data_IF_739745949371
#
_entry.id   IF_739745949371
#
_cell.length_a   1.000
_cell.length_b   1.000
_cell.length_c   1.000
_cell.angle_alpha   90.00
_cell.angle_beta   90.00
_cell.angle_gamma   90.00
#
_symmetry.space_group_name_H-M   'P 1'
#
loop_
_entity.id
_entity.type
_entity.pdbx_description
1 polymer ?
#
# COMPACT_ATOMS: atom_id res chain seq x y z
N UNK A 1 9.51 -8.88 12.30
CA UNK A 1 9.05 -9.20 13.84
C UNK A 1 7.61 -9.11 13.40
N UNK A 2 6.50 -9.51 13.34
CA UNK A 2 5.63 -8.84 12.76
C UNK A 2 4.57 -8.32 13.94
N UNK A 3 3.74 -7.26 13.12
CA UNK A 3 3.40 -5.59 13.70
C UNK A 3 2.48 -5.50 13.48
N UNK A 4 1.49 -4.86 14.55
CA UNK A 4 0.48 -4.40 14.34
C UNK A 4 0.27 -2.75 13.40
N UNK A 5 -0.46 -2.54 12.44
CA UNK A 5 -0.48 -1.61 11.13
C UNK A 5 -1.21 -0.51 11.83
N UNK A 6 -2.10 -0.42 12.88
CA UNK A 6 -2.48 0.69 13.63
C UNK A 6 -1.61 1.20 14.05
N UNK A 7 -0.73 0.79 14.73
CA UNK A 7 0.72 1.24 15.58
C UNK A 7 1.10 2.20 15.06
N UNK A 8 1.38 1.36 13.57
CA UNK A 8 2.49 2.20 13.00
C UNK A 8 1.92 3.49 12.37
N UNK A 9 0.87 3.16 11.57
CA UNK A 9 0.46 4.53 11.17
C UNK A 9 -0.19 5.71 11.91
N UNK A 10 -0.34 5.13 12.79
CA UNK A 10 -1.07 6.22 13.99
C UNK A 10 0.61 6.71 14.56
N UNK A 11 1.85 5.86 14.84
CA UNK A 11 3.16 6.90 14.87
C UNK A 11 3.29 7.64 13.25
N UNK A 12 3.27 6.91 12.52
CA UNK A 12 3.86 7.58 10.91
C UNK A 12 2.57 9.04 11.10
N UNK A 13 1.44 9.14 11.41
CA UNK A 13 0.48 10.49 11.35
C UNK A 13 1.18 10.94 12.63
N UNK A 14 1.05 10.65 13.40
CA UNK A 14 1.76 11.85 14.66
C UNK A 14 3.35 12.51 14.64
N UNK A 15 4.30 11.51 13.62
CA UNK A 15 5.36 12.12 13.52
C UNK A 15 5.91 12.40 12.04
N UNK A 16 4.84 12.89 11.59
CA UNK A 16 4.87 13.29 9.77
C UNK A 16 5.50 12.27 9.29
N UNK A 17 5.31 11.56 8.98
CA UNK A 17 6.13 10.45 8.25
C UNK A 17 5.51 9.68 7.24
N UNK A 18 5.66 8.44 6.38
CA UNK A 18 4.85 7.38 5.87
C UNK A 18 5.45 6.37 5.84
N UNK A 19 4.53 5.28 6.20
CA UNK A 19 4.99 3.62 6.01
C UNK A 19 5.34 3.30 4.54
N UNK A 20 6.29 2.84 4.27
CA UNK A 20 6.02 2.31 3.04
C UNK A 20 5.37 0.72 2.51
N UNK A 21 4.09 0.86 1.75
CA UNK A 21 3.65 -0.51 1.19
C UNK A 21 4.13 -0.65 -0.11
N UNK A 22 4.29 -2.32 0.18
CA UNK A 22 5.11 -2.97 -1.10
C UNK A 22 4.55 -3.56 -1.29
N UNK A 23 3.87 -4.09 -2.94
CA UNK A 23 3.20 -4.94 -3.08
C UNK A 23 4.45 -5.82 -3.88
N UNK A 24 4.24 -7.39 -2.95
CA UNK A 24 5.31 -8.82 -3.66
C UNK A 24 4.31 -9.60 -4.08
N UNK A 25 5.30 -10.81 -5.19
CA UNK A 25 4.46 -11.80 -5.44
C UNK A 25 5.42 -12.97 -5.97
N UNK A 26 6.71 -12.61 -6.00
CA UNK A 26 7.64 -13.41 -5.56
C UNK A 26 9.08 -13.18 -4.48
N UNK A 27 9.84 -14.43 -4.64
CA UNK A 27 11.05 -14.44 -3.32
C UNK A 27 11.80 -13.48 -3.98
N UNK A 28 12.37 -12.67 -4.61
CA UNK A 28 13.06 -11.86 -5.23
C UNK A 28 12.73 -10.43 -4.47
N UNK A 29 11.44 -10.10 -5.15
CA UNK A 29 10.20 -8.99 -4.55
C UNK A 29 10.87 -8.55 -3.62
N UNK A 30 10.17 -10.15 -2.12
CA UNK A 30 10.18 -10.07 -1.08
C UNK A 30 10.91 -10.24 -0.24
N UNK A 31 12.72 -10.43 -0.74
CA UNK A 31 13.26 -10.56 0.02
C UNK A 31 14.30 -9.19 -0.01
N UNK A 32 14.11 -8.76 -1.60
CA UNK A 32 14.65 -7.35 -1.55
C UNK A 32 14.08 -6.13 -0.48
N UNK A 33 12.45 -6.42 -0.60
CA UNK A 33 11.89 -5.24 0.52
C UNK A 33 12.14 -5.10 1.41
N UNK A 34 12.14 -6.76 2.56
CA UNK A 34 13.22 -7.18 3.64
C UNK A 34 14.22 -6.15 3.69
N UNK A 35 15.04 -7.03 2.77
CA UNK A 35 16.75 -6.41 3.17
C UNK A 35 16.49 -5.02 3.05
N UNK A 36 15.59 -4.09 2.45
CA UNK A 36 15.72 -2.73 2.39
C UNK A 36 15.23 -2.13 3.72
N UNK A 37 14.45 -2.85 4.44
CA UNK A 37 13.46 -2.35 5.66
C UNK A 37 14.59 -2.91 6.50
N UNK A 38 15.40 -3.62 6.62
CA UNK A 38 16.66 -3.91 7.84
C UNK A 38 17.66 -3.34 7.85
N UNK A 39 18.07 -3.06 6.41
CA UNK A 39 19.47 -1.80 6.03
C UNK A 39 18.79 -0.55 6.82
N UNK A 40 17.33 -0.08 6.42
CA UNK A 40 17.00 1.16 6.86
C UNK A 40 16.48 1.35 8.48
N UNK A 41 16.60 0.20 9.19
CA UNK A 41 15.54 -0.01 10.57
C UNK A 41 14.47 0.53 10.13
N UNK A 42 13.57 0.51 9.60
CA UNK A 42 12.31 1.35 8.79
C UNK A 42 11.27 -0.18 9.28
N UNK A 43 9.94 0.42 9.90
CA UNK A 43 8.64 -0.51 9.58
C UNK A 43 8.27 -0.53 8.07
N UNK A 44 7.91 -1.71 7.58
CA UNK A 44 7.47 -1.65 6.48
C UNK A 44 6.16 -2.53 6.42
N UNK A 45 5.36 -2.20 5.34
CA UNK A 45 4.32 -3.64 4.89
C UNK A 45 4.57 -4.12 3.85
N UNK A 46 4.72 -5.33 3.44
CA UNK A 46 4.59 -6.60 2.81
C UNK A 46 3.66 -7.04 2.00
N UNK A 47 2.86 -6.82 0.99
CA UNK A 47 1.46 -6.70 0.64
C UNK A 47 1.44 -8.09 -0.70
N UNK A 48 0.57 -8.65 -1.01
CA UNK A 48 -0.17 -9.22 -1.68
C UNK A 48 -1.63 -8.73 -2.02
N UNK A 49 -2.47 -8.57 -3.56
CA UNK A 49 -3.31 -8.01 -4.18
C UNK A 49 -3.97 -8.33 -4.80
N UNK A 50 -4.85 -8.16 -5.23
CA UNK A 50 -5.81 -8.64 -6.45
C UNK A 50 -5.75 -9.50 -7.72
N UNK A 51 -4.54 -7.74 -7.89
CA UNK A 51 -3.65 -7.97 -9.26
C UNK A 51 -2.71 -8.90 -9.46
N UNK A 52 -2.40 -9.66 -8.63
CA UNK A 52 -1.03 -10.31 -8.48
C UNK A 52 -1.85 -12.09 -8.46
N UNK A 53 -3.01 -12.65 -8.04
CA UNK A 53 -3.06 -13.90 -8.32
C UNK A 53 -2.98 -14.14 -9.67
N UNK A 54 -2.74 -13.80 -10.64
CA UNK A 54 -2.51 -14.32 -11.41
C UNK A 54 -0.62 -14.95 -11.84
N UNK A 55 0.16 -14.40 -10.86
CA UNK A 55 1.39 -14.42 -11.04
C UNK A 55 1.77 -15.75 -10.08
N UNK A 56 1.46 -15.58 -9.00
CA UNK A 56 2.03 -17.23 -8.71
C UNK A 56 0.35 -17.19 -7.42
N UNK A 57 0.18 -18.92 -6.40
CA UNK A 57 -0.27 -18.42 -5.54
C UNK A 57 -0.47 -17.61 -4.14
N UNK A 58 -1.25 -17.42 -3.53
CA UNK A 58 -1.07 -16.46 -2.54
C UNK A 58 -1.10 -17.30 -1.57
N UNK A 59 -1.90 -18.24 -1.13
CA UNK A 59 -2.04 -19.92 -0.58
C UNK A 59 -0.67 -20.06 0.08
N UNK A 60 -0.26 -20.19 -1.26
CA UNK A 60 1.28 -20.60 -0.77
C UNK A 60 2.61 -19.98 -0.71
N UNK A 61 1.98 -18.43 -1.41
CA UNK A 61 3.29 -17.35 -1.28
C UNK A 61 3.09 -16.70 0.17
N UNK A 62 1.94 -16.71 0.75
CA UNK A 62 1.31 -16.20 2.41
C UNK A 62 2.31 -16.71 3.24
N UNK A 63 2.62 -18.30 3.44
CA UNK A 63 3.71 -18.92 4.14
C UNK A 63 4.84 -18.35 4.36
N UNK A 64 5.58 -18.25 3.17
CA UNK A 64 6.68 -17.62 3.12
C UNK A 64 6.82 -15.98 3.49
N UNK A 65 5.82 -15.27 2.96
CA UNK A 65 5.34 -13.40 3.17
C UNK A 65 5.35 -13.69 5.06
N UNK A 66 4.44 -14.88 5.68
CA UNK A 66 4.32 -14.56 6.97
C UNK A 66 5.83 -15.18 7.84
N UNK A 67 5.98 -16.20 7.19
CA UNK A 67 7.80 -16.54 8.00
C UNK A 67 8.49 -15.22 8.00
N UNK A 68 9.39 -14.56 6.78
CA UNK A 68 9.99 -13.84 6.77
C UNK A 68 9.78 -12.98 7.86
N UNK A 69 8.30 -12.18 7.64
CA UNK A 69 8.01 -11.23 8.71
C UNK A 69 8.23 -11.13 10.11
N UNK A 70 8.08 -12.47 10.64
CA UNK A 70 7.90 -13.16 11.79
C UNK A 70 9.67 -12.74 12.20
N UNK A 71 10.78 -13.39 11.33
CA UNK A 71 12.09 -13.63 11.29
C UNK A 71 12.64 -12.28 11.18
N UNK A 72 11.61 -11.16 10.41
CA UNK A 72 12.59 -9.82 10.71
C UNK A 72 13.12 -8.77 11.81
N UNK A 73 14.14 -8.71 11.30
CA UNK A 73 15.00 -7.53 12.45
C UNK A 73 14.08 -6.47 12.96
N UNK A 74 13.15 -5.80 11.99
CA UNK A 74 12.35 -4.64 11.96
C UNK A 74 10.72 -5.22 12.12
N UNK A 75 9.87 -4.13 12.43
CA UNK A 75 8.65 -4.61 12.87
C UNK A 75 8.03 -4.72 11.01
N UNK A 76 7.47 -5.71 10.65
CA UNK A 76 7.05 -5.95 9.62
C UNK A 76 5.33 -6.30 9.30
N UNK A 77 4.61 -5.46 8.94
CA UNK A 77 3.18 -5.85 8.28
C UNK A 77 2.84 -6.59 7.16
N UNK A 78 1.95 -7.74 7.60
CA UNK A 78 1.23 -8.40 6.29
C UNK A 78 0.01 -7.75 5.85
N UNK A 79 -0.22 -7.17 4.71
CA UNK A 79 -1.30 -6.99 4.18
C UNK A 79 -1.83 -7.26 3.00
N UNK A 80 -3.09 -7.58 2.97
CA UNK A 80 -4.15 -7.73 1.55
C UNK A 80 -4.37 -6.58 1.19
N UNK A 81 -4.12 -6.47 -0.15
CA UNK A 81 -4.43 -4.53 -1.27
C UNK A 81 -5.31 -5.60 -1.96
N UNK A 82 -6.49 -4.07 -1.90
CA UNK A 82 -7.68 -3.94 -3.02
C UNK A 82 -8.36 -5.11 -2.90
N UNK A 83 -9.10 -5.65 -1.57
CA UNK A 83 -9.72 -6.86 -1.66
C UNK A 83 -11.35 -6.57 -1.86
N UNK A 84 -11.49 -7.29 -2.93
CA UNK A 84 -13.01 -6.75 -3.75
C UNK A 84 -14.50 -7.62 -3.06
N UNK A 85 -13.76 -8.26 -2.33
CA UNK A 85 -15.02 -9.57 -1.80
C UNK A 85 -15.08 -9.79 -0.35
N UNK A 86 -16.00 -10.11 0.34
CA UNK A 86 -15.57 -10.37 1.95
C UNK A 86 -14.75 -11.96 1.64
N UNK A 87 -15.11 -12.58 0.48
CA UNK A 87 -14.27 -14.06 0.41
C UNK A 87 -12.89 -13.79 0.20
N UNK A 88 -12.13 -13.09 -0.35
CA UNK A 88 -10.90 -12.43 -0.73
C UNK A 88 -10.03 -12.15 0.40
N UNK A 89 -10.95 -11.27 1.11
CA UNK A 89 -10.33 -10.51 2.66
C UNK A 89 -10.14 -11.93 3.90
N UNK A 90 -11.08 -12.52 3.72
CA UNK A 90 -11.44 -13.82 4.76
C UNK A 90 -10.54 -14.99 4.35
N UNK A 91 -9.91 -15.20 3.07
CA UNK A 91 -8.85 -16.04 2.36
C UNK A 91 -7.73 -15.40 3.01
N UNK A 92 -7.39 -14.34 2.58
CA UNK A 92 -6.16 -13.63 3.09
C UNK A 92 -5.87 -13.34 4.54
N UNK A 93 -6.91 -13.20 5.53
CA UNK A 93 -6.61 -13.59 6.56
C UNK A 93 -6.05 -15.06 7.12
N UNK A 94 -7.28 -16.09 7.22
CA UNK A 94 -7.08 -17.48 6.88
C UNK A 94 -5.70 -17.93 6.78
N UNK A 95 -4.70 -17.61 5.67
CA UNK A 95 -3.46 -17.35 5.14
C UNK A 95 -2.53 -16.46 6.02
N UNK A 96 -3.17 -15.51 7.16
CA UNK A 96 -2.24 -15.00 8.27
C UNK A 96 -1.83 -14.27 7.55
N UNK A 97 -2.59 -12.88 6.52
CA UNK A 97 -2.42 -12.15 6.68
C UNK A 97 -3.22 -10.40 8.17
N UNK A 98 -2.18 -9.84 8.17
CA UNK A 98 -2.73 -9.24 9.67
C UNK A 98 -3.00 -8.42 9.45
N UNK A 99 -3.55 -7.41 8.40
CA UNK A 99 -4.20 -6.16 7.62
C UNK A 99 -4.53 -6.72 6.18
N UNK A 100 -5.78 -5.84 6.66
CA UNK A 100 -6.79 -6.20 5.20
C UNK A 100 -7.22 -4.56 4.26
N UNK A 101 -7.10 -4.48 3.44
CA UNK A 101 -7.77 -3.71 2.72
C UNK A 101 -9.61 -4.39 2.03
N UNK A 102 -10.59 -3.43 2.23
CA UNK A 102 -11.69 -3.76 1.63
C UNK A 102 -12.02 -2.45 0.70
N UNK A 103 -11.94 -3.26 -0.66
CA UNK A 103 -12.22 -1.90 -1.62
C UNK A 103 -13.54 -2.11 -2.24
N UNK A 104 -14.31 -1.26 -1.49
CA UNK A 104 -15.91 -1.22 -2.24
C UNK A 104 -15.87 0.27 -3.05
N UNK A 105 -14.78 0.71 -3.81
CA UNK A 105 -14.79 2.14 -4.01
C UNK A 105 -15.53 2.33 -5.63
N UNK A 106 -15.82 0.92 -5.89
CA UNK A 106 -16.16 1.08 -7.21
C UNK A 106 -17.93 1.21 -7.19
N UNK A 107 -18.44 0.58 -5.95
CA UNK A 107 -19.32 1.10 -5.51
C UNK A 107 -20.13 2.28 -5.21
N UNK A 108 -21.48 2.72 -4.92
CA UNK A 108 -22.63 3.95 -4.13
C UNK A 108 -21.75 4.22 -2.88
N UNK A 109 -22.26 5.80 -2.47
CA UNK A 109 -21.54 5.29 -0.92
C UNK A 109 -22.44 4.94 0.22
N UNK A 110 -23.22 4.13 0.09
CA UNK A 110 -23.95 3.76 0.65
C UNK A 110 -23.84 2.22 0.93
N UNK A 111 -23.87 1.72 -0.45
CA UNK A 111 -22.94 0.25 -0.99
C UNK A 111 -21.70 -0.04 -0.35
N UNK A 112 -20.76 0.95 -0.71
CA UNK A 112 -19.38 0.97 0.27
C UNK A 112 -19.32 0.93 1.60
N UNK A 113 -20.25 1.93 2.29
CA UNK A 113 -20.35 1.89 3.57
C UNK A 113 -20.77 0.17 4.54
N UNK A 114 -21.78 -0.01 3.80
CA UNK A 114 -22.80 -1.33 4.10
C UNK A 114 -21.18 -2.25 3.70
N UNK A 115 -20.65 -2.71 2.49
CA UNK A 115 -19.84 -4.00 2.49
C UNK A 115 -18.31 -3.95 3.25
N UNK A 116 -17.89 -2.06 3.46
CA UNK A 116 -16.78 -2.40 4.32
C UNK A 116 -17.07 -2.16 5.41
N UNK A 117 -18.18 -2.10 5.88
CA UNK A 117 -18.68 -2.46 7.60
C UNK A 117 -18.73 -3.53 7.77
N UNK A 118 -19.09 -4.63 6.68
CA UNK A 118 -19.68 -5.90 6.69
C UNK A 118 -18.04 -6.71 6.96
N UNK A 119 -17.02 -6.03 6.44
CA UNK A 119 -15.44 -6.55 6.66
C UNK A 119 -15.31 -6.11 8.25
N UNK A 120 -15.19 -4.65 8.47
CA UNK A 120 -14.81 -4.40 10.27
C UNK A 120 -15.59 -4.97 10.89
N UNK A 121 -16.90 -5.24 10.91
CA UNK A 121 -17.78 -5.50 11.94
C UNK A 121 -17.31 -7.48 12.17
N UNK A 122 -16.65 -7.86 10.89
CA UNK A 122 -16.46 -9.29 11.23
C UNK A 122 -14.84 -9.31 12.19
N UNK A 123 -14.02 -8.76 11.01
CA UNK A 123 -12.50 -8.82 11.54
C UNK A 123 -12.15 -7.89 12.75
N UNK A 124 -13.03 -6.91 13.15
CA UNK A 124 -12.19 -5.92 14.62
C UNK A 124 -12.37 -7.11 15.77
N UNK A 125 -13.24 -8.07 15.67
CA UNK A 125 -13.20 -8.78 17.03
C UNK A 125 -12.23 -9.65 16.78
N UNK A 126 -11.60 -10.10 15.36
CA UNK A 126 -10.40 -10.69 15.72
C UNK A 126 -9.15 -10.39 15.68
N UNK A 127 -9.07 -8.98 16.18
CA UNK A 127 -7.57 -7.81 16.11
C UNK A 127 -7.68 -7.69 14.98
N UNK A 128 -8.12 -8.25 13.98
CA UNK A 128 -7.58 -7.41 12.11
C UNK A 128 -7.90 -6.00 11.74
N UNK A 129 -6.70 -5.30 11.65
CA UNK A 129 -7.69 -3.64 11.46
C UNK A 129 -7.85 -3.86 9.88
N UNK A 130 -8.58 -3.23 9.36
CA UNK A 130 -8.84 -2.94 8.21
C UNK A 130 -9.18 -1.30 7.63
N UNK A 131 -8.40 -1.54 6.31
CA UNK A 131 -7.98 -0.55 5.45
C UNK A 131 -9.39 0.10 4.01
N UNK A 132 -9.91 0.59 4.19
CA UNK A 132 -10.96 1.21 3.35
C UNK A 132 -10.61 2.10 2.26
N UNK A 133 -11.41 2.46 1.00
CA UNK A 133 -11.05 3.82 -0.06
C UNK A 133 -12.45 4.16 0.10
N UNK A 134 -12.00 5.40 0.19
CA UNK A 134 -13.61 6.59 -0.36
C UNK A 134 -13.21 7.46 -1.68
N UNK A 135 -14.11 8.20 -2.59
CA UNK A 135 -12.89 8.04 -3.85
C UNK A 135 -13.37 7.07 -5.14
N UNK A 136 -12.10 6.79 -6.13
CA UNK A 136 -11.94 5.91 -6.63
C UNK A 136 -10.63 6.01 -7.62
N UNK A 137 -9.76 5.27 -7.18
CA UNK A 137 -8.68 4.76 -7.69
C UNK A 137 -8.20 4.27 -8.84
N UNK A 138 -8.22 4.33 -10.11
CA UNK A 138 -9.01 3.65 -11.16
C UNK A 138 -7.33 2.39 -11.39
N UNK A 139 -7.52 1.40 -12.17
CA UNK A 139 -6.94 0.47 -12.63
C UNK A 139 -5.51 1.46 -13.70
N UNK A 140 -4.55 0.90 -13.94
CA UNK A 140 -3.68 1.02 -14.57
C UNK A 140 -4.28 1.52 -16.34
N UNK A 141 -4.05 2.91 -16.38
CA UNK A 141 -4.40 3.42 -18.22
C UNK A 141 -4.52 4.53 -18.18
N UNK A 142 -4.09 5.34 -19.73
CA UNK A 142 -3.97 6.09 -20.00
C UNK A 142 -4.27 7.40 -19.14
N UNK A 143 -3.27 8.16 -18.17
CA UNK A 143 -3.72 9.00 -17.32
C UNK A 143 -4.79 10.10 -17.24
N UNK A 144 -4.35 10.46 -18.73
CA UNK A 144 -5.77 11.71 -18.85
C UNK A 144 -7.10 11.03 -19.07
N UNK A 145 -6.78 10.15 -19.85
CA UNK A 145 -8.46 9.68 -19.74
C UNK A 145 -8.98 9.37 -18.33
N UNK A 146 -8.01 8.97 -17.43
CA UNK A 146 -8.68 7.94 -16.09
C UNK A 146 -8.59 9.42 -15.22
N UNK A 147 -8.22 10.88 -15.03
CA UNK A 147 -8.51 12.01 -14.65
C UNK A 147 -9.71 12.85 -15.38
N UNK A 148 -10.45 12.68 -16.67
CA UNK A 148 -11.54 13.08 -16.90
C UNK A 148 -12.65 12.23 -16.52
N UNK A 149 -12.62 11.16 -16.06
CA UNK A 149 -13.72 10.55 -15.27
C UNK A 149 -13.12 10.26 -13.84
N UNK A 150 -12.80 11.12 -13.35
CA UNK A 150 -12.01 10.88 -11.87
C UNK A 150 -13.21 11.06 -10.78
N UNK A 151 -13.10 9.93 -10.18
CA UNK A 151 -13.68 10.24 -8.65
C UNK A 151 -12.98 10.59 -7.29
N UNK A 152 -12.26 11.55 -7.73
CA UNK A 152 -12.40 12.20 -6.37
C UNK A 152 -12.49 12.05 -4.96
N UNK A 153 -12.02 11.78 -3.66
CA UNK A 153 -12.79 11.76 -2.53
C UNK A 153 -13.55 13.32 -2.08
N UNK A 154 -14.69 13.04 -1.71
CA UNK A 154 -15.91 13.64 -1.20
C UNK A 154 -14.94 14.21 0.29
N UNK A 155 -14.47 15.43 0.57
CA UNK A 155 -14.11 15.22 2.10
C UNK A 155 -15.06 15.51 3.24
N UNK A 156 -16.85 16.11 2.35
CA UNK A 156 -17.62 15.85 3.40
C UNK A 156 -18.14 14.79 3.76
N UNK A 157 -18.02 13.88 2.80
CA UNK A 157 -18.61 12.13 3.20
C UNK A 157 -17.54 11.82 3.77
N UNK A 158 -16.19 12.08 4.32
CA UNK A 158 -15.03 11.35 4.96
C UNK A 158 -15.34 11.01 6.03
N UNK A 159 -16.14 12.05 7.11
CA UNK A 159 -16.16 11.65 8.65
C UNK A 159 -17.44 10.68 8.86
N UNK A 160 -18.65 11.33 8.04
CA UNK A 160 -19.44 9.81 7.82
C UNK A 160 -19.03 8.64 7.40
N UNK A 161 -18.27 8.57 6.90
CA UNK A 161 -17.90 7.14 5.75
C UNK A 161 -17.11 6.57 7.29
N UNK A 162 -16.12 7.59 8.01
CA UNK A 162 -15.43 6.63 8.51
C UNK A 162 -15.96 6.13 10.02
N UNK A 163 -16.82 6.87 10.35
CA UNK A 163 -17.98 6.78 11.34
C UNK A 163 -18.80 5.73 11.26
N UNK A 164 -19.57 5.47 10.22
CA UNK A 164 -20.49 4.05 9.74
C UNK A 164 -19.58 3.25 9.49
N UNK A 165 -18.41 2.97 8.90
CA UNK A 165 -17.63 1.95 8.30
C UNK A 165 -16.77 1.38 9.69
N UNK A 166 -16.38 1.99 10.53
CA UNK A 166 -15.06 2.24 11.25
C UNK A 166 -13.90 1.58 10.94
N UNK A 167 -13.56 1.90 9.75
CA UNK A 167 -12.34 1.47 9.39
C UNK A 167 -11.32 2.21 9.81
N UNK A 168 -9.95 1.56 9.77
CA UNK A 168 -8.92 2.01 10.60
C UNK A 168 -7.89 2.88 10.29
N UNK A 169 -8.09 2.55 8.71
CA UNK A 169 -7.27 4.08 7.85
C UNK A 169 -7.96 4.04 6.56
N UNK A 170 -8.09 5.26 5.86
CA UNK A 170 -8.68 5.90 4.87
C UNK A 170 -7.63 5.84 3.63
N UNK A 171 -7.99 5.40 2.23
CA UNK A 171 -7.06 5.37 1.09
C UNK A 171 -8.18 6.48 0.56
N UNK A 172 -7.68 7.80 0.12
CA UNK A 172 -8.18 8.97 -0.78
C UNK A 172 -7.71 8.70 -2.03
N UNK A 173 -8.82 9.18 -2.91
CA UNK A 173 -8.35 9.67 -4.40
C UNK A 173 -8.18 10.88 -4.76
N UNK A 174 -6.99 11.20 -4.84
CA UNK A 174 -6.72 12.76 -5.12
C UNK A 174 -6.14 13.18 -6.09
N UNK A 175 -6.45 12.35 -7.52
CA UNK A 175 -6.12 12.91 -8.91
C UNK A 175 -4.78 11.66 -8.96
N UNK A 176 -4.17 11.08 -8.21
CA UNK A 176 -3.39 9.74 -8.41
C UNK A 176 -4.09 8.38 -8.92
N UNK A 177 -3.07 7.86 -9.84
CA UNK A 177 -3.63 6.55 -10.46
C UNK A 177 -2.52 5.15 -10.26
N UNK A 178 -2.87 4.09 -10.34
CA UNK A 178 -2.55 3.18 -10.83
C UNK A 178 -1.32 2.90 -11.99
N UNK A 179 0.02 1.85 -11.97
CA UNK A 179 0.61 1.67 -12.86
C UNK A 179 1.75 2.76 -13.23
N UNK A 180 1.83 3.17 -14.59
CA UNK A 180 3.23 4.15 -15.12
C UNK A 180 1.99 5.86 -15.97
N UNK A 181 2.47 6.93 -15.25
CA UNK A 181 1.53 7.80 -15.38
C UNK A 181 2.41 8.09 -17.02
N UNK A 182 1.73 8.69 -18.19
CA UNK A 182 1.32 8.81 -19.30
C UNK A 182 2.02 10.58 -19.24
N UNK A 183 1.49 11.21 -18.62
CA UNK A 183 1.99 12.56 -18.05
C UNK A 183 2.12 12.96 -16.67
N UNK A 184 2.26 14.20 -16.25
CA UNK A 184 2.66 14.48 -15.42
C UNK A 184 1.17 14.65 -14.21
N UNK A 185 1.16 13.93 -13.01
CA UNK A 185 0.49 13.55 -11.97
C UNK A 185 -0.13 15.01 -11.81
N UNK A 186 -1.47 14.99 -11.44
CA UNK A 186 -2.12 16.73 -10.59
C UNK A 186 -2.77 16.07 -9.92
N UNK A 187 -2.19 16.22 -8.66
CA UNK A 187 -2.62 15.76 -7.46
C UNK A 187 -3.50 16.85 -6.57
N UNK A 188 -4.32 16.83 -6.12
CA UNK A 188 -5.42 17.98 -5.50
C UNK A 188 -4.95 17.54 -3.82
N UNK A 189 -4.09 18.16 -3.45
CA UNK A 189 -3.88 18.67 -1.82
C UNK A 189 -4.85 19.43 -1.05
N UNK A 190 -5.72 19.92 -1.56
CA UNK A 190 -6.84 20.07 -0.19
C UNK A 190 -7.80 19.58 -0.26
N UNK A 191 -7.63 17.86 -0.87
CA UNK A 191 -8.85 17.33 -0.44
C UNK A 191 -7.64 16.38 0.93
N UNK A 192 -6.46 16.03 0.37
CA UNK A 192 -6.05 15.64 1.42
C UNK A 192 -5.99 16.69 2.69
N UNK A 193 -6.18 17.84 3.11
CA UNK A 193 -6.10 18.83 3.98
C UNK A 193 -7.26 18.83 4.11
N UNK A 194 -8.43 18.84 3.82
CA UNK A 194 -9.69 18.39 4.17
C UNK A 194 -10.25 16.98 4.84
N UNK A 195 -9.74 16.12 4.21
CA UNK A 195 -10.22 15.03 4.87
C UNK A 195 -9.49 14.88 6.02
N UNK A 196 -7.90 15.33 6.10
CA UNK A 196 -7.25 15.01 7.43
C UNK A 196 -8.00 16.09 8.33
N UNK A 197 -8.06 17.13 8.04
CA UNK A 197 -9.38 17.68 9.42
C UNK A 197 -10.63 17.28 10.27
N UNK A 198 -11.41 16.24 8.68
CA UNK A 198 -12.25 15.94 8.96
C UNK A 198 -12.63 14.00 9.79
N UNK A 199 -11.51 13.85 9.55
CA UNK A 199 -11.63 12.29 10.39
C UNK A 199 -10.16 12.38 11.10
N UNK A 200 -10.16 11.02 12.38
CA UNK A 200 -9.13 10.76 13.19
C UNK A 200 -8.11 9.67 12.38
N UNK A 201 -8.46 9.01 11.81
CA UNK A 201 -7.80 7.66 11.01
C UNK A 201 -6.43 8.42 9.98
N UNK A 202 -5.17 7.61 10.22
CA UNK A 202 -4.43 7.82 9.48
C UNK A 202 -4.93 7.65 8.02
N UNK A 203 -4.48 8.24 6.72
CA UNK A 203 -4.83 8.71 5.55
C UNK A 203 -3.41 7.40 4.60
N UNK A 204 -3.97 7.24 3.54
CA UNK A 204 -3.38 6.22 2.64
C UNK A 204 -2.94 6.84 1.35
N UNK A 205 -2.01 6.98 0.42
CA UNK A 205 -1.94 7.26 -0.83
C UNK A 205 -1.66 6.01 -1.67
N UNK A 206 -2.54 5.90 -2.71
CA UNK A 206 -2.91 4.83 -3.47
C UNK A 206 -1.73 5.08 -4.69
N UNK A 207 -1.25 4.13 -5.82
CA UNK A 207 -0.88 4.75 -7.07
C UNK A 207 0.46 5.89 -7.13
N UNK A 208 1.27 5.71 -6.03
CA UNK A 208 2.44 6.91 -5.85
C UNK A 208 3.46 6.74 -6.48
N UNK A 209 3.61 5.48 -7.72
CA UNK A 209 4.67 4.84 -8.45
C UNK A 209 4.65 6.25 -9.60
N UNK A 210 6.06 6.85 -9.68
CA UNK A 210 6.04 7.68 -10.11
C UNK A 210 5.31 9.42 -10.06
N UNK A 211 5.00 9.72 -8.98
CA UNK A 211 4.32 10.97 -8.45
C UNK A 211 6.21 11.72 -8.06
N UNK A 212 6.02 12.80 -8.01
CA UNK A 212 6.86 13.45 -7.76
C UNK A 212 7.89 13.19 -6.53
N UNK A 213 8.83 13.43 -5.90
CA UNK A 213 9.73 13.75 -4.39
C UNK A 213 8.94 14.82 -3.67
N UNK A 214 9.06 15.76 -4.31
CA UNK A 214 8.22 16.83 -3.65
C UNK A 214 7.05 17.09 -3.53
N UNK A 215 6.20 15.91 -3.96
CA UNK A 215 4.73 16.06 -3.87
C UNK A 215 4.18 14.97 -3.01
N UNK A 216 5.09 13.60 -3.27
CA UNK A 216 4.96 12.77 -1.92
C UNK A 216 5.71 13.40 -0.62
N UNK A 217 6.50 14.22 -0.72
CA UNK A 217 7.04 15.56 0.70
C UNK A 217 5.83 15.48 1.34
N UNK A 218 4.58 16.85 0.14
CA UNK A 218 3.78 17.43 0.47
C UNK A 218 2.93 16.54 1.22
N UNK A 219 2.70 15.56 0.30
CA UNK A 219 1.18 14.65 0.64
C UNK A 219 1.49 13.93 2.39
N UNK A 220 3.09 13.96 2.35
CA UNK A 220 3.26 13.17 4.04
C UNK A 220 3.03 14.48 4.66
N UNK A 221 3.25 15.69 4.69
CA UNK A 221 2.89 16.94 5.40
C UNK A 221 1.80 17.43 5.81
N UNK A 222 0.99 16.80 4.73
CA UNK A 222 -0.81 17.23 4.94
C UNK A 222 -1.35 15.68 5.37
N UNK A 223 -0.78 14.70 6.00
CA UNK A 223 -1.38 13.57 6.90
C UNK A 223 -1.41 12.40 6.22
N UNK A 224 -1.00 12.32 5.11
CA UNK A 224 -0.67 10.59 4.35
C UNK A 224 0.17 10.08 5.30
N UNK A 225 0.16 8.89 5.62
CA UNK A 225 1.08 8.18 6.67
C UNK A 225 1.08 6.52 6.44
N UNK A 226 0.35 6.03 4.97
CA UNK A 226 0.80 5.19 4.53
C UNK A 226 0.59 5.09 3.03
N UNK A 227 1.65 5.22 1.98
CA UNK A 227 2.20 5.15 0.65
C UNK A 227 2.14 3.58 -0.46
N UNK A 228 1.45 3.45 -0.95
CA UNK A 228 1.96 2.07 -1.72
C UNK A 228 2.48 2.22 -3.05
N UNK A 229 3.31 1.37 -3.06
CA UNK A 229 4.88 1.28 -4.20
C UNK A 229 4.64 0.49 -5.07
N UNK A 230 4.33 -0.20 -6.21
CA UNK A 230 4.43 -1.30 -6.65
C UNK A 230 5.35 -0.91 -8.28
N UNK A 231 5.08 -0.37 -9.35
CA UNK A 231 5.19 -0.65 -10.39
C UNK A 231 6.61 -0.01 -10.45
N UNK A 232 7.31 0.82 -9.52
CA UNK A 232 8.83 1.20 -9.58
C UNK A 232 9.79 -0.14 -9.16
N UNK A 233 9.28 -1.06 -7.98
CA UNK A 233 9.31 -1.95 -8.00
C UNK A 233 10.11 -3.17 -9.89
N UNK A 234 8.54 -3.22 -10.21
CA UNK A 234 8.90 -3.76 -11.11
C UNK A 234 9.62 -3.34 -12.70
N UNK A 235 10.02 -1.80 -12.72
CA UNK A 235 10.60 -0.89 -13.22
C UNK A 235 12.22 -1.84 -12.94
N UNK A 236 12.52 -1.51 -11.67
CA UNK A 236 13.81 -1.92 -11.46
C UNK A 236 14.23 -3.17 -11.42
N UNK A 237 13.45 -4.27 -11.19
CA UNK A 237 13.44 -5.40 -11.77
C UNK A 237 14.12 -5.75 -13.37
N UNK A 238 13.26 -5.24 -14.05
CA UNK A 238 13.46 -5.32 -15.41
C UNK A 238 14.70 -4.60 -15.92
N UNK A 239 14.97 -3.32 -15.21
CA UNK A 239 16.39 -2.72 -15.73
C UNK A 239 17.37 -3.75 -15.26
N UNK A 240 17.09 -4.33 -13.89
CA UNK A 240 18.24 -5.40 -13.76
C UNK A 240 17.87 -6.68 -14.48
N UNK A 241 17.04 -7.23 -14.95
CA UNK A 241 16.75 -8.34 -16.00
C UNK A 241 17.36 -7.73 -17.40
N UNK A 242 17.20 -7.10 -18.13
CA UNK A 242 18.00 -6.02 -18.92
C UNK A 242 18.85 -6.16 -19.45
N UNK A 243 19.99 -5.56 -17.87
CA UNK A 243 21.75 -5.46 -17.76
C UNK A 243 22.10 -6.66 -17.89
N UNK A 244 21.65 -7.73 -17.42
CA UNK A 244 22.28 -9.30 -17.26
C UNK A 244 21.37 -10.47 -17.93
N UNK A 245 20.64 -9.73 -19.03
CA UNK A 245 20.02 -10.82 -19.62
C UNK A 245 21.20 -11.75 -20.36
N UNK A 246 22.25 -11.88 -20.61
CA UNK A 246 23.73 -12.44 -21.24
C UNK A 246 23.79 -13.71 -19.95
N UNK A 247 23.53 -13.54 -19.05
CA UNK A 247 23.90 -14.14 -17.29
C UNK A 247 22.81 -15.04 -17.23
N UNK A 248 23.86 -16.34 -16.66
CA UNK A 248 23.19 -17.25 -15.79
C UNK A 248 22.06 -16.92 -15.14
N UNK A 249 20.36 -17.66 -14.65
CA UNK A 249 19.52 -17.11 -14.27
C UNK A 249 19.05 -17.05 -12.74
N UNK A 250 20.43 -18.04 -12.03
CA UNK A 250 20.76 -17.64 -10.87
C UNK A 250 20.95 -16.08 -10.32
N UNK A 251 22.14 -15.61 -11.71
CA UNK A 251 22.98 -14.51 -11.03
C UNK A 251 21.61 -13.21 -11.29
N UNK A 252 20.72 -13.82 -12.55
CA UNK A 252 19.91 -12.64 -12.48
C UNK A 252 18.78 -12.38 -11.55
N UNK A 253 18.42 -13.58 -10.88
CA UNK A 253 17.69 -13.34 -9.60
C UNK A 253 17.87 -12.12 -8.72
N UNK A 254 19.34 -12.70 -8.45
CA UNK A 254 20.18 -12.12 -6.98
C UNK A 254 20.62 -11.00 -7.84
N UNK A 255 20.44 -10.02 -8.71
CA UNK A 255 20.40 -8.70 -9.41
C UNK A 255 19.44 -8.07 -9.53
N UNK A 256 18.09 -8.98 -9.67
CA UNK A 256 16.56 -8.46 -9.45
C UNK A 256 16.34 -8.43 -7.75
N UNK A 257 16.77 -9.29 -7.46
CA UNK A 257 16.71 -8.99 -5.79
C UNK A 257 17.44 -7.39 -5.54
N UNK A 258 18.80 -7.38 -5.90
CA UNK A 258 19.50 -6.32 -5.55
C UNK A 258 18.79 -4.37 -5.91
N UNK A 259 18.08 -4.75 -7.18
CA UNK A 259 17.70 -3.45 -7.97
C UNK A 259 16.55 -3.19 -7.34
N UNK A 260 15.79 -4.31 -6.51
CA UNK A 260 14.36 -4.35 -6.14
C UNK A 260 14.45 -3.46 -4.41
N UNK A 261 15.39 -4.34 -3.94
CA UNK A 261 16.16 -3.23 -2.50
C UNK A 261 16.47 -1.94 -2.81
N UNK A 262 17.24 -1.79 -3.37
CA UNK A 262 17.65 -0.05 -3.40
C UNK A 262 16.91 0.31 -3.70
N UNK A 263 15.17 0.33 -5.20
CA UNK A 263 14.75 1.11 -5.14
C UNK A 263 13.88 0.96 -3.68
N UNK A 264 13.51 0.10 -3.11
CA UNK A 264 12.50 -0.02 -1.78
C UNK A 264 13.52 1.06 -0.56
N UNK A 265 14.63 0.68 -0.48
CA UNK A 265 15.81 1.96 0.34
C UNK A 265 15.06 3.55 -0.08
N UNK A 266 15.44 3.52 -1.56
CA UNK A 266 14.74 4.99 -1.33
C UNK A 266 13.66 5.56 -1.69
N UNK A 267 12.73 4.84 -1.76
CA UNK A 267 10.94 4.98 -0.94
C UNK A 267 11.07 5.14 0.29
N UNK A 268 11.72 4.09 1.50
CA UNK A 268 11.40 4.42 2.68
C UNK A 268 11.88 5.59 2.90
N UNK A 269 13.49 6.02 2.42
CA UNK A 269 14.28 7.28 2.89
C UNK A 269 13.14 8.50 2.49
N UNK A 270 12.47 8.43 1.18
CA UNK A 270 11.70 9.63 0.88
C UNK A 270 10.78 9.72 1.46
N UNK A 271 9.69 8.30 2.19
CA UNK A 271 8.90 8.46 2.95
C UNK A 271 9.62 9.13 4.36
N UNK A 272 10.80 9.25 4.76
CA UNK A 272 11.03 9.34 6.35
C UNK A 272 10.84 8.43 7.05
N UNK A 273 10.51 7.10 6.88
CA UNK A 273 10.41 5.83 7.54
C UNK A 273 11.77 5.02 7.99
N UNK A 274 12.81 5.75 7.86
CA UNK A 274 14.32 5.19 8.17
C UNK A 274 14.94 5.62 9.68
N UNK A 275 14.86 4.41 10.07
CA UNK A 275 15.50 4.72 11.62
C UNK A 275 14.24 4.45 12.31
N UNK A 276 12.81 4.73 11.74
CA UNK A 276 11.76 4.40 12.89
C UNK A 276 11.40 3.15 13.56
N UNK A 277 12.18 2.14 13.02
CA UNK A 277 11.75 0.47 13.98
C UNK A 277 12.08 0.63 15.20
N UNK A 278 12.83 1.53 16.00
CA UNK A 278 13.20 1.57 17.35
C UNK A 278 11.97 2.52 18.32
#
# INVERSE_FOLDING_TARGET
MLADIKYWENDAQNKHYAIAHFNVWNAEMLMGVIDAAEEAKSPVIISFGTGFVGNTSFEDFSHMMVSMAKKASVPVITHWDHGRSMEIIHNAWVHGMNSLMRDASAFDFEENIRLTKEAVDFFHPLGIPVEAELGHVGNETVYEEALAGYHYTDPSQAAEFVERTGCDSLAVAIGNQHGVYTSEPKLNFEVVERVRRAVSVPLVLHGASGISDADIKKAISLGISKINIHTELCQAAMVAVQENQNQPFLHVEREVRKAVKERALEKIKLFGSDGKAE
#
